data_IF_539289874552
#
_entry.id   IF_539289874552
#
_cell.length_a   1.000
_cell.length_b   1.000
_cell.length_c   1.000
_cell.angle_alpha   90.00
_cell.angle_beta   90.00
_cell.angle_gamma   90.00
#
_symmetry.space_group_name_H-M   'P 1'
#
loop_
_entity.id
_entity.type
_entity.pdbx_description
1 polymer ?
#
# COMPACT_ATOMS: atom_id res chain seq x y z
N UNK A 1 -8.16 34.36 -31.10
CA UNK A 1 -8.45 32.95 -31.10
C UNK A 1 -7.40 32.20 -30.38
N UNK A 2 -5.91 31.93 -31.28
CA UNK A 2 -4.72 31.48 -30.52
C UNK A 2 -4.21 31.82 -29.22
N UNK A 3 -4.23 32.77 -28.51
CA UNK A 3 -3.31 33.28 -27.66
C UNK A 3 -4.65 33.06 -26.59
N UNK A 4 -5.74 32.72 -26.56
CA UNK A 4 -6.92 32.52 -25.88
C UNK A 4 -6.83 30.75 -25.46
N UNK A 5 -6.46 30.00 -26.94
CA UNK A 5 -6.34 28.51 -26.59
C UNK A 5 -5.12 28.20 -25.65
N UNK A 6 -3.95 29.15 -25.53
CA UNK A 6 -2.91 28.88 -25.11
C UNK A 6 -3.14 29.14 -23.43
N UNK A 7 -4.23 30.03 -23.51
CA UNK A 7 -4.16 30.66 -22.36
C UNK A 7 -5.09 29.82 -21.63
N UNK A 8 -6.41 28.83 -22.13
CA UNK A 8 -6.73 27.50 -21.59
C UNK A 8 -6.55 26.33 -21.46
N UNK A 9 -5.28 26.22 -22.10
CA UNK A 9 -4.22 25.22 -22.00
C UNK A 9 -3.26 24.93 -20.87
N UNK A 10 -2.67 26.12 -20.90
CA UNK A 10 -1.78 26.79 -19.36
C UNK A 10 -2.87 26.49 -17.95
N UNK A 11 -4.08 26.96 -18.30
CA UNK A 11 -4.95 27.11 -17.17
C UNK A 11 -4.87 25.45 -16.43
N UNK A 12 -5.66 24.81 -17.77
CA UNK A 12 -5.42 23.08 -17.41
C UNK A 12 -4.83 22.72 -16.37
N UNK A 13 -2.83 22.72 -17.53
CA UNK A 13 -2.25 21.99 -16.84
C UNK A 13 -2.34 22.40 -15.32
N UNK A 14 -2.29 23.93 -15.14
CA UNK A 14 -2.07 24.21 -13.67
C UNK A 14 -2.76 23.23 -12.90
N UNK A 15 -4.13 23.47 -13.24
CA UNK A 15 -4.85 22.71 -12.34
C UNK A 15 -4.74 20.97 -12.32
N UNK A 16 -4.42 20.70 -13.40
CA UNK A 16 -4.22 19.00 -13.44
C UNK A 16 -3.01 19.16 -12.31
N UNK A 17 -1.77 19.83 -12.07
CA UNK A 17 -1.16 19.76 -11.13
C UNK A 17 -1.60 19.99 -9.84
N UNK A 18 -2.83 21.04 -9.79
CA UNK A 18 -3.03 21.45 -8.38
C UNK A 18 -3.97 20.15 -7.72
N UNK A 19 -4.64 19.35 -8.75
CA UNK A 19 -5.43 18.10 -8.37
C UNK A 19 -4.14 16.79 -7.51
N UNK A 20 -3.14 16.71 -8.17
CA UNK A 20 -1.93 15.96 -8.12
C UNK A 20 -1.28 15.59 -6.91
N UNK A 21 -1.20 17.13 -6.48
CA UNK A 21 -1.25 17.25 -5.20
C UNK A 21 -1.82 17.38 -3.68
N UNK A 22 -3.03 16.59 -3.50
CA UNK A 22 -3.79 16.59 -2.77
C UNK A 22 -3.26 15.57 -1.93
N UNK A 23 -2.64 15.90 -0.74
CA UNK A 23 -1.86 15.21 0.68
C UNK A 23 -3.53 13.96 0.77
N UNK A 24 -2.81 12.59 0.65
CA UNK A 24 -3.79 11.91 1.17
C UNK A 24 -4.43 11.24 2.75
N UNK A 25 -5.62 11.72 2.42
CA UNK A 25 -5.98 11.26 4.28
C UNK A 25 -6.34 10.72 4.45
N UNK A 26 -5.53 9.83 5.20
CA UNK A 26 -6.16 8.47 5.36
C UNK A 26 -7.02 8.31 6.49
N UNK A 27 -7.61 7.10 6.87
CA UNK A 27 -8.40 6.76 7.46
C UNK A 27 -8.11 6.67 8.92
N UNK A 28 -8.16 7.90 10.32
CA UNK A 28 -7.61 7.66 11.63
C UNK A 28 -7.20 6.43 12.18
N UNK A 29 -8.42 5.87 12.17
CA UNK A 29 -8.57 4.40 12.65
C UNK A 29 -7.05 3.37 11.98
N UNK A 30 -7.22 3.47 10.57
CA UNK A 30 -6.24 2.82 9.96
C UNK A 30 -4.43 3.12 10.41
N UNK A 31 -4.03 4.40 10.74
CA UNK A 31 -3.41 4.84 11.05
C UNK A 31 -2.67 4.60 12.49
N UNK A 32 -4.00 4.39 13.03
CA UNK A 32 -3.39 4.00 14.55
C UNK A 32 -2.96 2.21 14.68
N UNK A 33 -4.24 1.64 13.91
CA UNK A 33 -4.02 -0.08 13.56
C UNK A 33 -2.23 0.17 13.15
N UNK A 34 -1.73 0.49 12.32
CA UNK A 34 -0.37 0.22 11.26
C UNK A 34 0.04 0.92 12.33
N UNK A 35 0.57 1.89 13.31
CA UNK A 35 1.31 2.28 14.50
C UNK A 35 1.52 1.27 15.40
N UNK A 36 0.69 0.44 15.45
CA UNK A 36 0.81 -0.80 16.53
C UNK A 36 0.91 -2.45 15.69
N UNK A 37 1.00 -2.31 14.38
CA UNK A 37 1.12 -3.86 13.69
C UNK A 37 2.46 -4.43 13.69
N UNK A 38 3.71 -3.45 14.13
CA UNK A 38 4.72 -3.92 14.53
C UNK A 38 4.47 -4.67 15.88
N UNK A 39 4.47 -4.11 16.63
CA UNK A 39 4.82 -4.10 18.30
C UNK A 39 3.68 -5.34 18.19
N UNK A 40 2.02 -5.40 18.22
CA UNK A 40 1.41 -5.82 18.52
C UNK A 40 0.22 -6.71 16.98
N UNK A 41 1.03 -7.33 16.83
CA UNK A 41 0.21 -7.58 15.53
C UNK A 41 -0.99 -8.87 15.39
N UNK A 42 -1.07 -9.40 16.89
CA UNK A 42 -2.46 -9.97 16.90
C UNK A 42 -3.35 -8.86 17.26
N UNK A 43 -3.62 -7.51 18.09
CA UNK A 43 -3.98 -6.47 18.33
C UNK A 43 -4.27 -6.08 17.25
N UNK A 44 -3.50 -5.73 16.71
CA UNK A 44 -3.73 -5.04 14.80
C UNK A 44 -4.62 -5.62 14.09
N UNK A 45 -4.55 -7.13 14.16
CA UNK A 45 -5.22 -7.97 13.55
C UNK A 45 -6.84 -7.72 13.80
N UNK A 46 -7.26 -7.99 15.09
CA UNK A 46 -7.86 -7.64 15.95
C UNK A 46 -8.70 -7.07 15.75
N UNK A 47 -8.16 -5.76 15.36
CA UNK A 47 -8.62 -4.27 15.41
C UNK A 47 -9.11 -4.12 13.87
N UNK A 48 -8.90 -4.88 13.09
CA UNK A 48 -8.38 -4.88 11.42
C UNK A 48 -10.17 -6.04 11.18
N UNK A 49 -9.98 -7.06 12.02
CA UNK A 49 -11.02 -7.64 11.76
C UNK A 49 -12.74 -7.43 12.21
N UNK A 50 -12.40 -6.15 13.23
CA UNK A 50 -13.35 -5.68 13.86
C UNK A 50 -13.69 -4.34 13.20
N UNK A 51 -13.08 -4.12 11.82
CA UNK A 51 -13.44 -2.47 11.06
C UNK A 51 -14.43 -2.93 10.53
N UNK A 52 -15.61 -1.86 10.61
CA UNK A 52 -16.13 -1.20 9.83
C UNK A 52 -15.90 -1.41 8.36
N UNK A 53 -15.79 -2.11 7.16
CA UNK A 53 -15.13 -1.85 6.16
C UNK A 53 -16.31 -1.19 5.15
N UNK A 54 -17.07 -1.29 5.27
CA UNK A 54 -18.69 -0.31 4.67
C UNK A 54 -18.10 1.41 5.50
N UNK A 55 -17.39 1.64 6.21
CA UNK A 55 -16.97 2.89 6.60
C UNK A 55 -15.45 3.49 5.36
N UNK A 56 -15.34 2.41 4.73
CA UNK A 56 -13.94 2.85 3.92
C UNK A 56 -14.35 3.82 2.68
N UNK A 57 -14.18 5.15 2.93
CA UNK A 57 -15.32 6.21 1.74
C UNK A 57 -14.30 6.46 0.59
N UNK A 58 -12.64 5.91 0.80
CA UNK A 58 -12.10 6.53 -0.70
C UNK A 58 -11.40 4.98 -0.92
N UNK A 59 -11.03 4.88 -2.22
CA UNK A 59 -10.13 3.88 -2.63
C UNK A 59 -8.45 3.83 -2.35
N UNK A 60 -8.10 4.95 -1.44
CA UNK A 60 -6.96 4.92 -0.39
C UNK A 60 -7.36 4.15 0.63
N UNK A 61 -7.99 4.58 1.02
CA UNK A 61 -8.74 3.62 2.41
C UNK A 61 -8.81 2.34 2.55
N UNK A 62 -9.30 1.54 1.00
CA UNK A 62 -9.10 0.88 1.19
C UNK A 62 -7.71 -0.74 0.46
N UNK A 63 -7.23 0.08 -0.29
CA UNK A 63 -6.07 -0.35 -0.16
C UNK A 63 -4.82 -0.45 0.48
N UNK A 64 -5.13 0.92 1.41
CA UNK A 64 -4.53 1.08 2.70
C UNK A 64 -5.07 -0.20 3.68
N UNK A 65 -6.13 -0.48 4.04
CA UNK A 65 -6.77 -1.86 4.88
C UNK A 65 -6.62 -2.57 4.03
N UNK A 66 -6.72 -3.20 2.94
CA UNK A 66 -6.20 -4.33 2.02
C UNK A 66 -4.71 -4.25 2.22
N UNK A 67 -3.62 -3.94 2.40
CA UNK A 67 -2.36 -3.62 2.98
C UNK A 67 -2.51 -4.34 4.28
N UNK A 68 -2.94 -3.80 4.99
CA UNK A 68 -2.56 -3.86 6.27
C UNK A 68 -3.03 -5.33 6.95
N UNK A 69 -4.24 -5.73 6.73
CA UNK A 69 -5.34 -6.84 6.82
C UNK A 69 -4.04 -7.87 6.00
N UNK A 70 -3.38 -7.69 5.50
CA UNK A 70 -2.41 -8.61 4.31
C UNK A 70 -1.30 -8.76 5.37
N UNK A 71 -0.39 -7.47 6.36
CA UNK A 71 0.37 -7.56 6.79
C UNK A 71 0.24 -8.01 8.30
N UNK A 72 -1.24 -7.42 8.97
CA UNK A 72 -1.03 -8.33 10.10
C UNK A 72 -1.31 -9.77 10.35
N UNK A 73 -1.83 -10.17 9.07
CA UNK A 73 -2.21 -11.74 9.20
C UNK A 73 -0.93 -12.41 8.47
N UNK A 74 0.56 -11.84 7.73
CA UNK A 74 1.66 -12.21 8.02
C UNK A 74 2.14 -12.53 8.98
N UNK A 75 2.20 -11.41 10.04
CA UNK A 75 2.62 -11.02 10.99
C UNK A 75 2.27 -12.25 11.65
N UNK A 76 1.53 -12.72 11.83
CA UNK A 76 0.40 -13.11 12.64
C UNK A 76 0.74 -14.92 12.54
N UNK A 77 1.46 -15.37 10.62
CA UNK A 77 1.90 -16.47 10.85
C UNK A 77 0.26 -16.94 9.82
N UNK A 78 -0.54 -16.31 9.93
CA UNK A 78 -1.60 -17.09 9.06
C UNK A 78 -1.20 -16.98 7.49
N UNK A 79 -1.76 -18.40 6.86
CA UNK A 79 -1.29 -18.65 5.21
C UNK A 79 -2.05 -18.09 4.87
N UNK A 80 -2.01 -17.10 3.79
CA UNK A 80 -2.39 -16.30 2.97
C UNK A 80 -2.39 -16.61 1.39
N UNK A 81 -3.40 -17.19 0.76
CA UNK A 81 -3.66 -17.86 -0.78
C UNK A 81 -4.45 -17.32 -1.38
N UNK A 82 -5.50 -15.81 -0.89
CA UNK A 82 -6.17 -15.18 -1.94
C UNK A 82 -5.83 -13.86 -1.50
N UNK A 83 -5.35 -13.46 -2.76
CA UNK A 83 -4.69 -12.45 -3.55
C UNK A 83 -5.58 -10.85 -3.33
N UNK A 84 -7.11 -10.93 -3.35
CA UNK A 84 -7.77 -9.65 -3.74
C UNK A 84 -7.05 -8.66 -3.20
N UNK A 85 -6.94 -9.00 -1.72
CA UNK A 85 -7.00 -7.46 -0.78
C UNK A 85 -5.48 -6.95 -1.36
N UNK A 86 -4.12 -7.54 -1.68
CA UNK A 86 -3.01 -7.48 -1.98
C UNK A 86 -2.97 -6.41 -2.80
N UNK A 87 -3.91 -7.51 -3.83
CA UNK A 87 -3.59 -6.53 -5.36
C UNK A 87 -4.86 -5.52 -5.83
N UNK A 88 -5.22 -5.29 -4.66
CA UNK A 88 -6.50 -3.84 -4.42
C UNK A 88 -4.95 -2.93 -4.17
N UNK A 89 -4.24 -3.24 -3.41
CA UNK A 89 -3.02 -2.57 -2.58
C UNK A 89 -2.17 -1.92 -3.54
N UNK A 90 -1.59 -3.25 -4.53
CA UNK A 90 -0.80 -2.63 -5.45
C UNK A 90 -1.19 -2.00 -6.43
N UNK A 91 -2.52 -2.48 -6.94
CA UNK A 91 -3.14 -1.67 -7.93
C UNK A 91 -3.39 -0.23 -7.36
N UNK A 92 -3.79 0.10 -6.49
CA UNK A 92 -3.39 1.42 -6.23
C UNK A 92 -1.75 2.60 -5.79
N UNK A 93 -1.27 1.64 -5.01
CA UNK A 93 -0.13 2.00 -4.59
C UNK A 93 1.03 2.53 -5.37
N UNK A 94 0.59 1.58 -6.45
CA UNK A 94 1.97 1.75 -8.02
C UNK A 94 1.03 2.62 -8.63
N UNK A 95 0.00 3.14 -8.84
CA UNK A 95 -0.34 4.63 -9.28
C UNK A 95 0.00 5.72 -8.66
N UNK A 96 0.67 5.76 -7.07
CA UNK A 96 0.93 6.93 -6.39
C UNK A 96 2.46 7.00 -6.01
N UNK A 97 2.72 8.26 -5.41
CA UNK A 97 3.82 8.71 -4.91
C UNK A 97 4.20 7.88 -3.51
N UNK A 98 3.45 7.29 -2.76
CA UNK A 98 3.47 6.82 -2.12
C UNK A 98 4.53 5.58 -1.74
N UNK A 99 5.76 5.92 -1.71
CA UNK A 99 7.03 5.03 -2.32
C UNK A 99 7.01 3.92 -1.00
N UNK A 100 6.73 4.53 0.07
CA UNK A 100 6.63 3.26 1.50
C UNK A 100 5.83 2.12 1.28
N UNK A 101 4.40 3.01 1.02
CA UNK A 101 3.09 1.72 1.28
C UNK A 101 3.76 1.20 -0.39
N UNK A 102 3.95 1.51 -1.06
CA UNK A 102 4.31 0.73 -2.40
C UNK A 102 5.22 -0.78 -2.13
N UNK A 103 6.27 0.11 -1.30
CA UNK A 103 7.53 -0.61 -0.73
C UNK A 103 6.36 -2.20 0.13
N UNK A 104 5.95 -2.06 0.96
CA UNK A 104 5.45 -2.59 1.24
C UNK A 104 4.06 -3.51 1.14
N UNK A 105 3.33 -3.22 -0.10
CA UNK A 105 2.43 -3.90 -0.70
C UNK A 105 3.15 -4.51 -1.90
N UNK A 106 4.53 -4.33 -2.06
CA UNK A 106 5.17 -5.22 -3.14
C UNK A 106 5.60 -6.72 -2.26
N UNK A 107 6.08 -5.69 -0.71
CA UNK A 107 7.17 -7.19 0.11
C UNK A 107 5.99 -8.50 0.30
N UNK A 108 4.10 -7.61 0.84
CA UNK A 108 3.27 -8.51 1.50
C UNK A 108 2.55 -9.20 0.49
N UNK A 109 2.94 -9.02 -1.21
CA UNK A 109 2.33 -9.38 -1.98
C UNK A 109 3.40 -10.83 -2.55
N UNK A 110 4.41 -10.87 -2.27
CA UNK A 110 5.53 -11.76 -2.25
C UNK A 110 5.05 -12.86 -1.03
N UNK A 111 5.27 -12.25 0.28
CA UNK A 111 4.69 -13.34 1.44
C UNK A 111 3.28 -13.89 0.78
N UNK A 112 2.06 -13.46 -0.11
CA UNK A 112 0.79 -14.53 -0.43
C UNK A 112 1.02 -14.65 -1.51
N UNK A 113 2.43 -14.53 -2.33
CA UNK A 113 2.85 -15.61 -3.43
C UNK A 113 3.45 -16.87 -3.07
N UNK A 114 5.11 -16.39 -1.33
CA UNK A 114 5.32 -17.63 -1.03
C UNK A 114 4.21 -18.49 -0.57
N UNK A 115 3.15 -18.45 0.53
CA UNK A 115 2.16 -19.09 1.00
C UNK A 115 1.52 -19.97 -0.24
N UNK A 116 1.17 -19.39 -1.37
CA UNK A 116 0.78 -19.61 -2.37
C UNK A 116 1.40 -20.90 -2.84
N UNK A 117 2.42 -20.69 -3.10
CA UNK A 117 3.70 -22.07 -3.09
C UNK A 117 4.30 -21.45 -4.67
N UNK A 118 3.66 -20.28 -5.26
CA UNK A 118 4.08 -19.35 -6.41
C UNK A 118 5.47 -18.83 -6.29
N UNK A 119 6.26 -19.49 -5.98
CA UNK A 119 7.50 -18.95 -5.96
C UNK A 119 8.62 -18.13 -6.93
N UNK A 120 8.41 -18.11 -8.09
CA UNK A 120 8.78 -16.71 -9.28
C UNK A 120 8.14 -15.96 -9.31
N UNK A 121 6.85 -15.49 -8.66
CA UNK A 121 5.98 -14.51 -8.82
C UNK A 121 6.30 -13.53 -7.08
N UNK A 122 6.48 -14.71 -6.24
CA UNK A 122 7.32 -14.29 -4.62
C UNK A 122 8.30 -13.60 -4.70
N UNK A 123 9.46 -14.20 -5.42
CA UNK A 123 10.50 -13.67 -5.96
C UNK A 123 10.54 -12.02 -6.67
N UNK A 124 9.71 -12.18 -7.72
CA UNK A 124 9.63 -11.08 -8.25
C UNK A 124 9.13 -10.01 -7.43
N UNK A 125 8.20 -9.90 -6.98
CA UNK A 125 7.34 -8.94 -6.19
C UNK A 125 8.83 -8.63 -5.12
N UNK A 126 9.54 -9.27 -3.88
CA UNK A 126 10.36 -9.01 -2.99
C UNK A 126 11.71 -8.02 -3.84
N UNK A 127 12.11 -8.29 -5.01
CA UNK A 127 12.57 -7.62 -5.92
C UNK A 127 12.48 -6.35 -6.42
N UNK A 128 11.11 -6.34 -6.62
CA UNK A 128 10.65 -5.06 -7.00
C UNK A 128 10.20 -3.98 -5.41
N UNK A 129 10.31 -4.74 -4.60
CA UNK A 129 9.94 -3.91 -3.18
C UNK A 129 11.37 -3.48 -2.30
N UNK A 130 12.34 -4.03 -2.71
CA UNK A 130 13.98 -3.93 -2.50
C UNK A 130 14.28 -2.60 -2.49
N UNK A 131 14.24 -2.28 -4.27
CA UNK A 131 14.92 -0.17 -4.63
C UNK A 131 13.82 0.41 -4.05
N UNK A 132 12.91 -0.15 -4.07
CA UNK A 132 11.82 0.54 -3.20
C UNK A 132 11.61 1.17 -2.08
N UNK A 133 12.32 -0.03 -0.69
CA UNK A 133 12.14 -0.25 0.30
C UNK A 133 13.37 0.70 0.77
N UNK A 134 14.56 0.69 -0.19
CA UNK A 134 16.23 1.80 0.13
C UNK A 134 15.95 3.14 -0.12
N UNK A 135 14.59 3.38 -1.39
CA UNK A 135 14.79 4.79 -1.62
C UNK A 135 13.59 5.10 -0.36
N UNK A 136 12.98 4.45 0.39
CA UNK A 136 11.79 4.94 1.41
C UNK A 136 12.67 5.13 2.58
N UNK A 137 14.20 4.81 2.73
CA UNK A 137 14.83 4.47 3.87
C UNK A 137 14.15 3.60 5.04
N UNK A 138 13.17 2.73 4.42
CA UNK A 138 12.06 1.53 5.03
C UNK A 138 13.53 0.46 5.84
N UNK A 139 14.39 1.04 6.73
CA UNK A 139 15.43 -0.41 7.11
C UNK A 139 14.65 -1.47 7.44
N UNK A 140 13.19 -1.56 8.36
CA UNK A 140 12.66 -2.83 9.10
C UNK A 140 12.38 -3.77 7.51
N UNK A 141 11.54 -2.56 6.81
CA UNK A 141 11.18 -3.31 5.45
C UNK A 141 12.41 -4.50 4.33
N UNK A 142 13.24 -3.74 4.78
CA UNK A 142 15.09 -3.55 3.90
C UNK A 142 15.01 -5.31 5.05
N UNK A 143 15.34 -5.59 6.20
CA UNK A 143 15.86 -6.25 6.43
C UNK A 143 14.63 -7.34 7.06
N UNK A 144 13.76 -7.52 6.48
CA UNK A 144 12.82 -8.62 6.42
C UNK A 144 12.44 -9.12 4.82
N UNK A 145 13.27 -8.40 3.84
CA UNK A 145 13.83 -9.01 2.50
C UNK A 145 15.06 -9.73 2.40
N UNK A 146 16.15 -8.99 2.92
CA UNK A 146 17.48 -10.04 3.16
C UNK A 146 17.10 -10.90 4.06
N UNK A 147 16.10 -12.00 4.74
CA UNK A 147 16.42 -12.68 5.35
C UNK A 147 15.19 -13.49 5.03
#
# INVERSE_FOLDING_TARGET
MRKAIIATLSVLIVLLFIACNTRVNYNKYLIAIDSLIVQQPDTALSMLEAFPTNSLQTQADSAYYGLLMTEARDKNYIIQTNDSLIQSALTYYNGTNDIEKRARAHYYSGCVYRDSQRRTESMTQYLIAKPLAEKAGERRLLSLIYL
#
